data_IF_074256698229
#
_entry.id   IF_074256698229
#
_cell.length_a   1.000
_cell.length_b   1.000
_cell.length_c   1.000
_cell.angle_alpha   90.00
_cell.angle_beta   90.00
_cell.angle_gamma   90.00
#
_symmetry.space_group_name_H-M   'P 1'
#
loop_
_entity.id
_entity.type
_entity.pdbx_description
1 polymer ?
#
# COMPACT_ATOMS: atom_id res chain seq x y z
N UNK A 1 1.78 12.76 15.08
CA UNK A 1 2.74 11.71 14.89
C UNK A 1 3.31 11.93 13.17
N UNK A 2 4.76 11.90 12.95
CA UNK A 2 5.12 11.62 11.84
C UNK A 2 5.43 10.53 11.47
N UNK A 3 5.04 10.05 10.36
CA UNK A 3 5.45 8.41 9.54
C UNK A 3 6.38 9.29 8.30
N UNK A 4 6.95 7.67 8.14
CA UNK A 4 7.99 7.88 6.61
C UNK A 4 7.27 8.81 5.54
N UNK A 5 6.02 8.65 5.09
CA UNK A 5 5.14 9.15 4.15
C UNK A 5 4.20 10.35 4.63
N UNK A 6 3.41 9.88 5.32
CA UNK A 6 1.86 10.34 6.07
C UNK A 6 2.53 11.21 7.27
N UNK A 7 1.63 12.14 7.61
CA UNK A 7 1.26 12.73 9.20
C UNK A 7 0.30 12.70 9.83
N UNK A 8 0.21 12.68 11.11
CA UNK A 8 -1.26 12.33 11.83
C UNK A 8 -1.02 13.20 12.54
N UNK A 9 -2.17 14.07 12.79
CA UNK A 9 -2.46 14.99 14.29
C UNK A 9 -3.84 14.24 14.57
N UNK A 10 -3.78 14.71 15.60
CA UNK A 10 -5.37 14.60 16.57
C UNK A 10 -6.44 15.33 16.36
N UNK A 11 -7.56 15.30 16.19
CA UNK A 11 -8.88 15.93 15.90
C UNK A 11 -9.60 15.49 16.88
N UNK A 12 -9.79 16.51 18.45
CA UNK A 12 -10.24 15.92 19.41
C UNK A 12 -10.11 14.67 19.72
N UNK A 13 -10.96 13.77 20.39
CA UNK A 13 -10.09 12.02 21.01
C UNK A 13 -10.18 11.31 20.62
N UNK A 14 -11.25 11.36 19.43
CA UNK A 14 -11.85 10.02 19.05
C UNK A 14 -11.07 9.99 16.89
N UNK A 15 -10.81 11.23 16.31
CA UNK A 15 -10.56 11.20 15.22
C UNK A 15 -9.13 11.86 14.91
N UNK A 16 -8.93 11.59 14.02
CA UNK A 16 -7.35 12.03 13.02
C UNK A 16 -7.10 12.81 11.73
N UNK A 17 -6.28 13.39 11.73
CA UNK A 17 -6.29 14.27 10.56
C UNK A 17 -4.99 13.50 10.01
N UNK A 18 -5.33 12.87 8.63
CA UNK A 18 -3.87 12.26 7.98
C UNK A 18 -3.54 12.65 6.84
N UNK A 19 -2.31 13.72 6.97
CA UNK A 19 -1.97 13.84 5.84
C UNK A 19 -0.57 13.27 4.42
N UNK A 20 -1.12 13.00 3.56
CA UNK A 20 -0.03 11.98 2.48
C UNK A 20 0.84 13.32 2.42
N UNK A 21 2.19 13.23 2.17
CA UNK A 21 3.30 14.22 1.65
C UNK A 21 3.72 13.71 0.35
N UNK A 22 4.61 14.49 0.37
CA UNK A 22 5.33 13.77 -1.08
C UNK A 22 6.45 13.22 -0.79
N UNK A 23 7.08 12.75 0.25
CA UNK A 23 8.25 11.99 1.10
C UNK A 23 7.75 10.52 0.31
N UNK A 24 8.97 10.11 -0.32
CA UNK A 24 9.23 9.03 -0.23
C UNK A 24 9.98 8.09 0.00
N UNK A 25 9.82 6.56 0.20
CA UNK A 25 10.83 6.04 0.79
C UNK A 25 11.24 4.92 0.75
N UNK A 26 12.41 4.13 0.20
CA UNK A 26 12.56 2.89 -0.63
C UNK A 26 14.30 2.60 0.54
N UNK A 27 14.12 1.35 0.43
CA UNK A 27 14.97 0.38 1.43
C UNK A 27 15.01 0.77 2.81
N UNK A 28 13.71 1.31 3.46
CA UNK A 28 13.26 2.08 4.88
C UNK A 28 14.38 3.44 4.91
N UNK A 29 14.86 4.07 4.03
CA UNK A 29 15.31 4.81 3.96
C UNK A 29 14.25 6.61 3.56
N UNK A 30 14.05 7.30 3.87
CA UNK A 30 13.09 8.24 3.70
C UNK A 30 14.58 8.97 2.80
N UNK A 31 13.50 9.37 1.21
CA UNK A 31 15.08 10.14 0.70
C UNK A 31 14.26 11.90 1.00
N UNK A 32 15.34 12.19 0.53
CA UNK A 32 15.49 13.96 0.66
C UNK A 32 15.01 14.92 -0.64
N UNK A 33 14.61 13.83 -1.35
CA UNK A 33 13.65 14.54 -2.40
C UNK A 33 12.36 14.00 -2.76
N UNK A 34 10.87 15.10 -2.62
CA UNK A 34 9.82 14.54 -3.28
C UNK A 34 9.69 14.49 -4.11
N UNK A 35 8.46 13.82 -4.23
CA UNK A 35 8.03 13.37 -5.57
C UNK A 35 7.25 14.37 -5.85
N UNK A 36 6.31 15.11 -7.25
CA UNK A 36 5.61 15.88 -7.41
C UNK A 36 4.24 15.13 -7.44
N UNK A 37 3.28 15.82 -6.77
CA UNK A 37 2.03 15.36 -6.52
C UNK A 37 1.62 14.23 -6.16
N UNK A 38 3.12 13.66 -5.36
CA UNK A 38 2.66 11.87 -5.13
C UNK A 38 1.44 11.89 -3.82
N UNK A 39 1.42 13.13 -3.08
CA UNK A 39 0.49 12.88 -1.55
C UNK A 39 -0.96 12.93 -1.88
N UNK A 40 -0.99 13.84 -2.71
CA UNK A 40 -2.42 14.18 -3.99
C UNK A 40 -2.97 12.82 -4.43
N UNK A 41 -1.73 12.36 -5.73
CA UNK A 41 -2.08 11.31 -6.08
C UNK A 41 -2.83 9.58 -5.25
N UNK A 42 -1.73 9.92 -4.21
CA UNK A 42 -2.64 8.43 -3.02
C UNK A 42 -3.45 8.57 -2.45
N UNK A 43 -4.11 10.09 -1.99
CA UNK A 43 -5.18 10.37 -1.45
C UNK A 43 -6.21 9.92 -2.33
N UNK A 44 -6.49 10.38 -3.88
CA UNK A 44 -7.19 10.21 -5.11
C UNK A 44 -7.66 8.90 -5.46
N UNK A 45 -6.43 8.05 -4.88
CA UNK A 45 -6.69 6.11 -5.14
C UNK A 45 -6.67 6.12 -4.09
N UNK A 46 -7.27 6.55 -3.21
CA UNK A 46 -7.58 5.59 -1.97
C UNK A 46 -8.79 6.04 -2.03
N UNK A 47 -9.22 7.04 -2.03
CA UNK A 47 -10.59 7.59 -1.87
C UNK A 47 -11.32 7.31 -3.19
N UNK A 48 -11.19 6.86 -3.96
CA UNK A 48 -11.86 6.19 -5.34
C UNK A 48 -11.84 4.75 -4.98
N UNK A 49 -10.85 3.97 -4.40
CA UNK A 49 -11.20 2.31 -4.11
C UNK A 49 -11.95 2.35 -2.91
N UNK A 50 -11.73 2.93 -1.84
CA UNK A 50 -12.86 3.35 -0.71
C UNK A 50 -14.41 3.14 -1.35
N UNK A 51 -14.75 3.64 -2.38
CA UNK A 51 -15.71 4.06 -2.74
C UNK A 51 -16.37 2.49 -3.81
N UNK A 52 -15.09 2.31 -4.64
CA UNK A 52 -15.20 1.00 -5.48
C UNK A 52 -15.62 0.01 -4.86
N UNK A 53 -15.14 -0.27 -3.36
CA UNK A 53 -14.91 -0.99 -2.81
C UNK A 53 -15.91 -1.29 -1.48
N UNK A 54 -16.78 -0.15 -1.50
CA UNK A 54 -18.03 -0.28 -0.10
C UNK A 54 -18.72 -1.24 -0.30
N UNK A 55 -19.17 -1.40 1.15
CA UNK A 55 -19.93 -2.80 1.48
C UNK A 55 -19.05 -3.82 1.90
N UNK A 56 -17.94 -4.52 1.66
CA UNK A 56 -17.44 -5.29 1.81
C UNK A 56 -16.88 -5.19 3.34
N UNK A 57 -16.20 -3.90 3.59
CA UNK A 57 -16.01 -3.95 4.91
C UNK A 57 -16.14 -2.26 5.51
N UNK A 58 -16.27 -1.74 6.60
CA UNK A 58 -16.21 -0.59 6.71
C UNK A 58 -15.32 0.35 7.14
N UNK A 59 -14.76 1.30 6.39
CA UNK A 59 -13.31 1.83 6.74
C UNK A 59 -13.90 2.94 7.56
N UNK A 60 -12.18 4.10 7.88
CA UNK A 60 -12.34 4.79 8.82
C UNK A 60 -12.70 6.04 7.96
N UNK A 61 -12.72 6.60 7.15
CA UNK A 61 -13.26 7.90 6.67
C UNK A 61 -14.54 8.37 7.08
N UNK A 62 -14.23 9.69 7.88
CA UNK A 62 -15.73 10.76 8.33
C UNK A 62 -16.16 11.05 7.72
N UNK A 63 -15.45 11.85 6.00
CA UNK A 63 -16.61 12.15 5.55
C UNK A 63 -16.32 13.72 5.79
N UNK A 64 -15.23 13.97 6.74
CA UNK A 64 -15.15 15.54 7.29
C UNK A 64 -14.43 16.34 6.16
N UNK A 65 -14.80 17.43 5.82
CA UNK A 65 -13.25 18.11 4.99
C UNK A 65 -12.08 18.34 5.74
N UNK A 66 -10.94 17.92 5.22
CA UNK A 66 -9.96 18.07 6.12
C UNK A 66 -9.89 20.13 6.56
N UNK A 67 -10.30 20.43 5.77
CA UNK A 67 -9.72 22.02 5.70
C UNK A 67 -10.58 22.77 6.61
N UNK A 68 -11.72 22.09 6.92
CA UNK A 68 -12.61 22.57 8.16
C UNK A 68 -11.42 22.11 9.34
N UNK A 69 -10.44 21.66 9.53
CA UNK A 69 -10.13 21.07 10.86
C UNK A 69 -8.86 21.67 11.10
N UNK A 70 -8.63 22.37 10.48
CA UNK A 70 -6.89 23.14 10.32
C UNK A 70 -7.33 24.55 10.16
N UNK A 71 -6.05 25.17 10.63
CA UNK A 71 -6.28 27.01 10.63
C UNK A 71 -6.12 27.51 9.06
N UNK A 72 -6.77 28.36 8.79
CA UNK A 72 -7.33 29.15 7.19
C UNK A 72 -6.06 29.00 6.16
N UNK A 73 -4.72 29.75 6.96
CA UNK A 73 -3.66 29.67 6.39
C UNK A 73 -2.73 28.29 5.93
N UNK A 74 -3.63 26.93 6.63
CA UNK A 74 -2.67 25.74 7.15
C UNK A 74 -3.58 25.22 5.22
N UNK A 75 -4.70 25.37 4.90
CA UNK A 75 -5.74 24.82 4.16
C UNK A 75 -5.15 23.99 2.65
N UNK A 76 -4.32 25.25 1.97
CA UNK A 76 -3.80 24.14 0.84
C UNK A 76 -2.80 23.45 1.47
N UNK A 77 -1.98 23.49 2.54
CA UNK A 77 -1.22 22.01 3.15
C UNK A 77 -1.95 20.82 3.55
N UNK A 78 -3.31 20.88 3.08
CA UNK A 78 -4.43 19.59 3.48
C UNK A 78 -5.12 19.39 1.98
N UNK A 79 -5.03 20.18 1.36
CA UNK A 79 -6.26 20.63 -0.38
C UNK A 79 -5.82 19.12 -0.60
N UNK A 80 -6.80 18.08 -1.05
CA UNK A 80 -6.65 17.37 -2.15
C UNK A 80 -5.64 16.25 -1.53
N UNK A 81 -4.55 16.00 -0.22
CA UNK A 81 -4.04 15.27 0.54
C UNK A 81 -3.95 14.69 2.00
N UNK A 82 -5.02 14.99 2.14
CA UNK A 82 -5.68 14.76 3.33
C UNK A 82 -6.78 14.15 3.63
N UNK A 83 -6.91 13.37 4.89
CA UNK A 83 -8.48 12.72 5.13
C UNK A 83 -8.60 12.93 6.85
N UNK A 84 -10.16 13.16 7.73
CA UNK A 84 -9.96 12.84 8.68
C UNK A 84 -10.83 11.42 9.13
N UNK A 85 -10.38 10.99 9.73
CA UNK A 85 -10.25 9.68 9.64
C UNK A 85 -11.01 9.56 11.27
N UNK A 86 -11.33 8.14 11.65
CA UNK A 86 -11.58 7.53 12.84
C UNK A 86 -10.02 7.13 13.67
N UNK A 87 -9.93 7.45 14.64
CA UNK A 87 -9.19 6.80 15.45
C UNK A 87 -9.46 5.38 15.78
N UNK A 88 -8.44 4.44 15.75
CA UNK A 88 -8.93 3.06 15.53
C UNK A 88 -7.52 2.73 16.47
N UNK A 89 -8.28 1.70 17.26
CA UNK A 89 -6.91 0.73 17.69
C UNK A 89 -6.31 -0.43 16.42
N UNK A 90 -5.13 -0.04 16.54
CA UNK A 90 -4.01 -0.73 15.84
C UNK A 90 -4.46 -2.04 15.34
N UNK A 91 -4.44 -3.24 14.86
CA UNK A 91 -4.19 -4.25 14.61
C UNK A 91 -2.80 -4.23 13.79
N UNK A 92 -1.81 -4.82 14.67
CA UNK A 92 -0.43 -4.68 13.87
C UNK A 92 0.06 -6.11 13.29
N UNK A 93 -0.61 -6.36 12.00
CA UNK A 93 -0.61 -6.91 10.85
C UNK A 93 -0.65 -6.64 9.72
N UNK A 94 0.47 -6.78 8.96
CA UNK A 94 0.40 -6.21 7.31
C UNK A 94 -0.28 -7.36 6.71
N UNK A 95 -1.53 -7.06 6.66
CA UNK A 95 -2.62 -7.88 5.55
C UNK A 95 -2.20 -8.01 4.38
N UNK A 96 -1.36 -8.67 3.73
CA UNK A 96 -0.76 -8.99 2.34
C UNK A 96 -1.63 -9.79 1.41
N UNK A 97 -2.26 -9.35 0.64
CA UNK A 97 -3.43 -10.70 -0.54
C UNK A 97 -1.85 -10.52 -2.05
N UNK A 98 -1.92 -11.63 -2.24
CA UNK A 98 -1.20 -12.41 -3.13
C UNK A 98 -2.01 -12.90 -4.68
N UNK A 99 -2.00 -12.39 -6.00
CA UNK A 99 -2.36 -13.47 -7.19
C UNK A 99 -1.19 -13.44 -7.69
N UNK A 100 -0.51 -13.12 -7.89
CA UNK A 100 0.85 -13.37 -8.47
C UNK A 100 2.28 -13.61 -7.48
N UNK A 101 3.09 -14.12 -8.04
CA UNK A 101 4.66 -14.63 -7.11
C UNK A 101 5.34 -13.70 -7.35
N UNK A 102 5.64 -12.94 -6.40
CA UNK A 102 6.83 -11.77 -6.78
C UNK A 102 7.54 -11.18 -5.73
N UNK A 103 8.39 -10.54 -5.92
CA UNK A 103 8.96 -9.70 -4.21
C UNK A 103 9.57 -10.76 -3.24
N UNK A 104 9.41 -10.88 -2.18
CA UNK A 104 9.75 -11.72 -1.09
C UNK A 104 9.26 -12.83 -1.15
N UNK A 105 8.39 -12.65 -1.88
CA UNK A 105 6.98 -14.12 -1.60
C UNK A 105 8.05 -15.13 -3.06
N UNK A 106 8.77 -14.41 -3.47
CA UNK A 106 9.41 -15.10 -4.86
C UNK A 106 10.45 -15.72 -4.03
N UNK A 107 11.43 -15.37 -3.57
CA UNK A 107 12.25 -15.43 -2.94
C UNK A 107 12.14 -16.62 -1.71
N UNK A 108 11.15 -16.54 -1.23
CA UNK A 108 10.35 -17.53 -0.01
C UNK A 108 10.14 -18.71 -0.58
N UNK A 109 9.71 -18.70 -1.55
CA UNK A 109 9.11 -19.68 -2.41
C UNK A 109 10.49 -20.07 -2.97
N UNK A 110 11.14 -19.75 -3.52
CA UNK A 110 12.66 -20.47 -4.41
C UNK A 110 13.45 -21.15 -2.87
N UNK A 111 13.14 -20.77 -1.51
CA UNK A 111 14.10 -21.29 -0.84
C UNK A 111 12.59 -22.13 0.16
N UNK A 112 11.82 -22.46 0.21
CA UNK A 112 10.94 -23.29 0.98
C UNK A 112 9.92 -23.88 0.35
N UNK A 113 9.18 -23.52 -0.36
CA UNK A 113 8.59 -23.90 -1.83
C UNK A 113 6.99 -23.57 -1.00
N UNK A 114 7.43 -22.45 -0.08
CA UNK A 114 6.02 -22.40 0.50
C UNK A 114 6.04 -20.50 0.89
N UNK A 115 4.78 -19.94 1.08
CA UNK A 115 4.87 -18.55 1.65
C UNK A 115 3.95 -18.25 2.88
N UNK A 116 4.49 -17.94 3.73
CA UNK A 116 3.70 -17.70 5.06
C UNK A 116 3.51 -18.92 5.49
N UNK A 117 4.15 -20.09 5.28
CA UNK A 117 3.10 -21.43 5.68
C UNK A 117 2.34 -21.85 4.78
N UNK A 118 2.02 -20.94 3.53
CA UNK A 118 1.07 -21.49 2.55
C UNK A 118 2.24 -22.30 1.37
N UNK A 119 1.50 -23.79 1.02
CA UNK A 119 2.40 -24.33 0.33
C UNK A 119 1.88 -24.15 -1.33
N UNK A 120 2.96 -23.96 -1.78
CA UNK A 120 2.18 -23.88 -3.46
C UNK A 120 2.63 -24.75 -4.44
N UNK A 121 2.48 -24.99 -5.14
CA UNK A 121 2.98 -26.57 -6.37
C UNK A 121 4.20 -26.48 -6.91
N UNK A 122 5.21 -27.24 -7.31
CA UNK A 122 6.09 -26.71 -7.59
C UNK A 122 6.39 -26.20 -8.83
N UNK A 123 7.30 -25.83 -8.81
CA UNK A 123 7.66 -25.33 -10.43
C UNK A 123 7.04 -24.41 -10.89
N UNK A 124 6.53 -23.27 -10.09
CA UNK A 124 6.03 -21.84 -10.59
C UNK A 124 7.17 -20.75 -10.55
N UNK A 125 7.22 -19.95 -11.55
CA UNK A 125 8.26 -19.21 -11.86
C UNK A 125 7.77 -17.43 -11.36
N UNK A 126 8.46 -16.89 -11.21
CA UNK A 126 8.92 -15.44 -10.94
C UNK A 126 7.39 -14.78 -11.96
N UNK A 127 6.66 -14.13 -10.79
CA UNK A 127 5.28 -13.01 -11.51
C UNK A 127 4.46 -14.16 -12.17
N UNK A 128 4.35 -15.49 -12.40
CA UNK A 128 3.31 -16.33 -12.44
C UNK A 128 1.89 -15.88 -11.97
N UNK A 129 1.11 -16.30 -12.02
CA UNK A 129 -0.17 -15.78 -11.79
C UNK A 129 -0.71 -17.15 -10.60
N UNK A 130 -0.67 -17.28 -9.76
CA UNK A 130 -1.56 -18.38 -8.51
C UNK A 130 -3.21 -18.45 -9.27
N UNK A 131 -3.20 -20.12 -8.76
CA UNK A 131 -4.49 -20.55 -9.39
C UNK A 131 -5.50 -19.74 -8.26
N UNK A 132 -5.35 -19.11 -6.94
CA UNK A 132 -6.07 -18.30 -6.23
C UNK A 132 -5.36 -17.48 -5.59
N UNK A 133 -5.93 -16.26 -5.20
CA UNK A 133 -5.35 -15.45 -4.20
C UNK A 133 -4.88 -15.95 -3.04
N UNK A 134 -4.24 -15.75 -2.30
CA UNK A 134 -3.61 -16.09 -1.16
C UNK A 134 -3.16 -15.11 0.19
N UNK A 135 -3.21 -15.25 1.06
CA UNK A 135 -3.07 -14.38 1.92
C UNK A 135 -1.79 -14.31 3.19
N UNK A 136 -0.78 -13.56 2.51
CA UNK A 136 0.34 -13.83 3.22
C UNK A 136 0.63 -12.52 4.33
N UNK A 137 0.44 -12.32 5.44
CA UNK A 137 0.31 -11.42 6.52
C UNK A 137 2.15 -11.34 6.90
N UNK A 138 2.33 -10.10 7.67
CA UNK A 138 3.66 -9.64 8.31
C UNK A 138 3.30 -9.03 9.65
N UNK A 139 3.86 -9.53 10.67
CA UNK A 139 4.14 -8.80 11.55
C UNK A 139 4.38 -7.15 11.63
N UNK A 140 3.91 -6.47 11.84
CA UNK A 140 4.58 -4.70 12.02
C UNK A 140 5.80 -5.13 12.99
N UNK A 141 6.76 -4.90 12.77
CA UNK A 141 7.91 -4.22 13.73
C UNK A 141 7.86 -3.44 14.05
N UNK A 142 8.49 -3.21 14.97
CA UNK A 142 8.86 -2.22 16.24
C UNK A 142 9.65 -1.28 14.75
N UNK A 143 9.76 0.14 15.50
CA UNK A 143 10.97 1.51 14.87
C UNK A 143 11.55 0.72 14.78
N UNK A 144 12.57 1.02 13.24
CA UNK A 144 13.68 0.39 13.12
C UNK A 144 14.19 -1.08 12.75
N UNK A 145 13.05 -1.79 12.59
CA UNK A 145 13.04 -3.19 12.45
C UNK A 145 12.08 -3.20 10.88
N UNK A 146 12.48 -4.64 10.52
CA UNK A 146 12.02 -4.77 9.16
C UNK A 146 10.62 -5.88 9.37
N UNK A 147 9.66 -5.47 8.75
CA UNK A 147 8.72 -6.39 8.91
C UNK A 147 8.83 -8.01 8.37
N UNK A 148 8.32 -8.72 9.32
CA UNK A 148 8.26 -10.13 8.86
C UNK A 148 7.16 -11.05 8.90
N UNK A 149 7.60 -11.92 7.73
CA UNK A 149 6.69 -12.52 7.00
C UNK A 149 5.82 -13.24 8.24
N UNK A 150 4.73 -13.94 8.80
CA UNK A 150 4.26 -14.56 9.83
C UNK A 150 3.27 -15.24 9.49
N UNK A 151 2.83 -16.74 9.57
CA UNK A 151 1.52 -17.59 9.60
C UNK A 151 0.61 -17.24 9.46
N UNK A 152 -0.32 -17.34 9.08
CA UNK A 152 -1.99 -17.25 9.50
C UNK A 152 -2.39 -17.67 11.23
N UNK A 153 -1.64 -18.79 11.40
CA UNK A 153 -1.43 -19.40 13.21
C UNK A 153 -1.22 -18.47 13.88
N UNK A 154 -0.02 -17.77 13.61
CA UNK A 154 0.87 -16.74 14.19
C UNK A 154 -0.52 -15.72 14.47
N UNK A 155 -1.37 -15.12 13.53
CA UNK A 155 -2.09 -14.12 13.41
C UNK A 155 -3.27 -14.56 14.52
N UNK A 156 -3.81 -15.85 14.43
CA UNK A 156 -4.75 -16.33 15.30
C UNK A 156 -4.13 -16.53 16.42
N UNK A 157 -2.62 -16.88 16.74
CA UNK A 157 -1.99 -17.04 18.49
C UNK A 157 -2.06 -15.50 19.00
N UNK A 158 -1.94 -14.16 18.47
CA UNK A 158 -1.63 -12.89 18.53
C UNK A 158 -3.12 -12.32 18.54
N UNK A 159 -4.37 -12.80 18.09
CA UNK A 159 -5.80 -11.58 17.47
C UNK A 159 -6.65 -12.71 18.20
N UNK A 160 -6.75 -14.03 17.79
CA UNK A 160 -7.80 -15.01 18.27
C UNK A 160 -8.37 -15.17 16.65
N UNK A 161 -8.69 -16.37 16.74
CA UNK A 161 -9.43 -16.83 15.50
C UNK A 161 -10.92 -15.95 14.72
N UNK A 162 -11.23 -15.41 15.28
CA UNK A 162 -12.49 -14.27 14.97
C UNK A 162 -11.68 -13.10 14.07
N UNK A 163 -11.13 -12.44 14.72
CA UNK A 163 -10.22 -10.93 14.33
C UNK A 163 -9.11 -12.00 13.12
N UNK A 164 -8.48 -12.44 13.20
CA UNK A 164 -7.41 -13.39 12.07
C UNK A 164 -8.63 -13.36 10.86
N UNK A 165 -9.38 -14.77 11.13
CA UNK A 165 -10.54 -15.08 9.70
C UNK A 165 -11.45 -13.62 9.03
N UNK A 166 -11.82 -12.83 10.68
CA UNK A 166 -11.78 -11.66 9.37
C UNK A 166 -10.94 -11.06 8.79
N UNK A 167 -9.75 -10.68 9.26
CA UNK A 167 -8.96 -9.57 8.59
C UNK A 167 -8.44 -10.48 7.28
N UNK A 168 -8.04 -11.83 7.00
CA UNK A 168 -7.97 -12.54 6.49
C UNK A 168 -8.74 -12.65 4.80
N UNK A 169 -10.23 -12.64 5.24
CA UNK A 169 -11.58 -12.54 4.76
C UNK A 169 -11.55 -11.17 3.93
N UNK A 170 -11.52 -10.19 4.45
CA UNK A 170 -11.73 -9.03 3.77
C UNK A 170 -10.85 -9.03 2.77
N UNK A 171 -9.61 -8.99 3.59
CA UNK A 171 -8.23 -8.98 2.57
C UNK A 171 -8.50 -9.36 0.89
N UNK A 172 -8.50 -10.95 1.38
CA UNK A 172 -9.03 -11.60 0.01
C UNK A 172 -10.43 -11.25 -0.87
N UNK A 173 -11.25 -10.52 0.00
CA UNK A 173 -12.14 -10.18 -1.12
C UNK A 173 -12.35 -8.90 -1.66
N UNK A 174 -11.69 -7.83 -0.53
CA UNK A 174 -11.15 -6.22 -1.22
C UNK A 174 -10.07 -7.00 -2.77
N UNK A 175 -9.10 -7.67 -2.33
CA UNK A 175 -8.15 -7.92 -3.41
C UNK A 175 -8.82 -8.82 -4.54
N UNK A 176 -9.86 -9.13 -4.20
CA UNK A 176 -10.62 -9.68 -5.99
C UNK A 176 -11.01 -8.67 -5.86
N UNK A 177 -11.90 -8.41 -6.22
CA UNK A 177 -13.01 -7.36 -6.98
C UNK A 177 -12.09 -5.87 -6.88
N UNK A 178 -11.08 -5.72 -6.48
CA UNK A 178 -9.64 -4.70 -6.85
C UNK A 178 -9.38 -5.16 -8.19
N UNK A 179 -8.73 -6.28 -8.43
CA UNK A 179 -8.33 -6.85 -9.61
C UNK A 179 -8.96 -7.23 -10.49
N UNK A 180 -10.35 -7.61 -10.68
CA UNK A 180 -11.53 -7.60 -11.70
C UNK A 180 -11.20 -6.48 -12.21
N UNK A 181 -11.91 -5.20 -11.55
CA UNK A 181 -11.64 -3.74 -11.80
C UNK A 181 -10.28 -3.57 -12.45
N UNK A 182 -9.31 -3.54 -11.95
CA UNK A 182 -8.42 -3.15 -11.92
C UNK A 182 -7.41 -4.04 -13.62
N UNK A 183 -7.79 -5.08 -14.00
CA UNK A 183 -8.40 -5.88 -15.18
C UNK A 183 -8.93 -4.99 -16.43
N UNK A 184 -9.75 -4.69 -16.26
CA UNK A 184 -10.65 -3.74 -16.97
C UNK A 184 -9.76 -2.70 -17.39
N UNK A 185 -8.82 -1.98 -16.81
CA UNK A 185 -8.36 -0.99 -16.81
C UNK A 185 -6.86 -1.03 -17.33
N UNK A 186 -6.68 -2.23 -18.06
CA UNK A 186 -5.64 -3.11 -18.52
C UNK A 186 -4.12 -2.86 -17.08
N UNK A 187 -4.14 -2.97 -15.83
CA UNK A 187 -3.76 -3.00 -15.03
C UNK A 187 -3.85 -4.63 -14.31
N UNK A 188 -2.97 -4.96 -13.62
CA UNK A 188 -2.48 -6.51 -13.07
C UNK A 188 -2.06 -5.65 -11.81
N UNK A 189 -2.93 -6.25 -10.79
CA UNK A 189 -2.36 -5.72 -9.31
C UNK A 189 -1.88 -7.22 -9.11
N UNK A 190 -0.51 -7.45 -8.91
CA UNK A 190 0.00 -8.65 -8.15
C UNK A 190 0.16 -8.79 -6.75
N UNK A 191 0.14 -7.77 -5.80
CA UNK A 191 -0.12 -7.79 -4.62
C UNK A 191 -0.84 -6.83 -4.24
N UNK A 192 -1.29 -6.62 -2.94
CA UNK A 192 -1.79 -5.51 -2.16
C UNK A 192 -1.60 -5.86 -0.73
N UNK A 193 -1.43 -4.56 -0.18
CA UNK A 193 -1.32 -4.39 1.27
C UNK A 193 -2.19 -3.72 2.05
N UNK A 194 -3.06 -4.17 2.77
CA UNK A 194 -4.25 -3.69 3.88
C UNK A 194 -3.31 -3.70 5.42
N UNK A 195 -4.50 -2.31 5.68
CA UNK A 195 -4.37 -2.28 7.30
C UNK A 195 -5.54 -2.30 7.65
N UNK A 196 -5.94 -2.45 9.22
CA UNK A 196 -7.40 -2.85 10.13
C UNK A 196 -6.92 -1.86 11.25
N UNK A 197 -7.77 -1.68 11.75
CA UNK A 197 -8.03 -1.48 13.38
C UNK A 197 -9.31 -1.64 14.04
N UNK A 198 -9.70 -1.87 15.07
CA UNK A 198 -10.41 -2.12 15.86
C UNK A 198 -11.44 -1.04 16.20
N UNK A 199 -12.29 -0.27 16.23
CA UNK A 199 -13.60 0.42 16.63
C UNK A 199 -13.59 0.27 18.28
N UNK A 200 -14.33 1.42 18.64
CA UNK A 200 -14.76 1.11 20.67
C UNK A 200 -15.74 -0.09 20.95
N UNK A 201 -16.16 -0.40 19.65
CA UNK A 201 -16.83 -1.91 19.83
C UNK A 201 -16.47 -3.00 19.49
N UNK A 202 -15.08 -3.09 18.64
CA UNK A 202 -14.11 -4.18 18.83
C UNK A 202 -14.65 -4.55 17.11
N UNK A 203 -15.14 -3.75 16.03
CA UNK A 203 -15.86 -4.06 15.15
C UNK A 203 -14.43 -3.60 14.20
N UNK A 204 -13.55 -4.67 13.40
CA UNK A 204 -12.69 -4.49 12.27
C UNK A 204 -13.26 -3.35 11.12
N UNK A 205 -11.93 -2.59 11.31
CA UNK A 205 -12.32 -1.70 10.45
C UNK A 205 -11.17 -1.39 9.22
N UNK A 206 -11.27 -1.67 8.02
CA UNK A 206 -10.09 -0.81 7.15
C UNK A 206 -9.54 0.54 7.27
N UNK A 207 -8.40 0.28 7.42
CA UNK A 207 -7.52 1.87 7.42
C UNK A 207 -6.22 1.82 6.75
N UNK A 208 -5.94 3.30 6.88
CA UNK A 208 -4.33 3.67 6.05
C UNK A 208 -4.93 3.66 5.05
N UNK A 209 -3.98 3.72 3.85
CA UNK A 209 -4.15 4.08 2.03
C UNK A 209 -4.60 2.21 1.76
N UNK A 210 -5.16 2.31 0.32
CA UNK A 210 -5.65 1.10 0.21
C UNK A 210 -5.18 1.12 -1.24
N UNK A 211 -4.61 -0.16 -1.89
CA UNK A 211 -4.71 -0.21 -3.63
C UNK A 211 -3.84 0.96 -4.73
N UNK A 212 -2.63 1.73 -3.54
CA UNK A 212 -1.90 2.57 -4.15
C UNK A 212 -1.05 2.34 -4.68
N UNK A 213 0.47 3.17 -5.91
CA UNK A 213 1.84 2.43 -6.14
C UNK A 213 2.34 2.22 -4.71
N UNK A 214 2.44 2.81 -3.50
CA UNK A 214 3.20 2.67 -2.42
C UNK A 214 2.78 1.08 -1.28
N UNK A 215 1.07 0.80 -1.60
CA UNK A 215 0.76 -0.07 -0.60
C UNK A 215 0.64 -1.39 -1.86
N UNK A 216 1.26 -1.54 -3.32
CA UNK A 216 0.41 -2.00 -4.65
C UNK A 216 2.11 -2.81 -4.89
N UNK A 217 2.11 -3.60 -6.24
CA UNK A 217 2.37 -3.97 -7.23
C UNK A 217 1.41 -4.06 -8.67
N UNK A 218 1.45 -2.70 -9.00
CA UNK A 218 1.02 -2.65 -10.01
C UNK A 218 1.69 -2.69 -11.78
N UNK A 219 0.83 -3.99 -12.71
CA UNK A 219 1.97 -3.74 -13.52
C UNK A 219 0.99 -3.71 -14.64
N UNK A 220 1.13 -2.86 -16.02
CA UNK A 220 0.74 -3.09 -17.09
C UNK A 220 0.48 -4.49 -17.89
N UNK A 221 -0.40 -4.69 -17.89
CA UNK A 221 -1.17 -5.67 -18.60
C UNK A 221 -0.66 -6.50 -19.65
N UNK A 222 -0.48 -4.89 -20.56
CA UNK A 222 0.36 -5.45 -21.81
C UNK A 222 1.19 -5.86 -21.87
N UNK A 223 2.39 -5.57 -21.25
CA UNK A 223 3.66 -5.91 -20.89
C UNK A 223 4.13 -6.88 -19.79
N UNK A 224 2.93 -7.73 -19.40
CA UNK A 224 3.28 -8.90 -18.71
C UNK A 224 3.82 -10.02 -19.22
N UNK A 225 4.80 -10.61 -18.67
CA UNK A 225 5.66 -11.61 -19.14
C UNK A 225 6.15 -12.99 -17.92
N UNK A 226 5.53 -13.70 -17.48
CA UNK A 226 6.25 -14.87 -17.01
C UNK A 226 7.17 -15.35 -16.77
N UNK A 227 8.08 -15.53 -15.23
CA UNK A 227 9.73 -15.84 -15.62
C UNK A 227 9.91 -14.58 -15.49
N UNK A 228 9.99 -13.40 -15.63
CA UNK A 228 10.59 -12.11 -14.89
C UNK A 228 10.02 -11.42 -13.57
N UNK A 229 11.01 -10.43 -13.80
CA UNK A 229 10.61 -9.10 -12.61
C UNK A 229 9.77 -7.92 -13.99
N UNK A 230 8.53 -7.38 -13.31
CA UNK A 230 7.31 -7.18 -14.17
C UNK A 230 8.09 -5.19 -14.45
N UNK A 231 7.89 -4.72 -15.51
CA UNK A 231 7.60 -3.09 -15.45
C UNK A 231 6.50 -2.77 -14.15
N UNK A 232 6.85 -1.71 -13.88
CA UNK A 232 5.95 -1.31 -12.79
C UNK A 232 5.40 0.24 -12.67
N UNK A 233 3.95 0.36 -11.90
CA UNK A 233 3.63 1.66 -11.74
C UNK A 233 4.34 2.51 -10.62
N UNK A 234 4.88 1.39 -9.72
CA UNK A 234 5.39 2.09 -8.20
C UNK A 234 6.66 2.33 -8.05
N UNK A 235 7.09 1.90 -7.15
CA UNK A 235 8.70 2.23 -6.95
C UNK A 235 9.97 1.59 -7.39
N UNK A 236 9.54 0.85 -8.20
CA UNK A 236 10.47 -0.24 -8.68
C UNK A 236 11.49 0.90 -9.70
N UNK A 237 10.95 1.83 -10.24
CA UNK A 237 11.86 2.86 -10.84
C UNK A 237 12.79 3.48 -10.42
N UNK A 238 12.58 4.18 -9.45
CA UNK A 238 13.45 4.73 -8.34
C UNK A 238 14.42 4.02 -7.40
N UNK A 239 13.82 2.34 -7.12
CA UNK A 239 14.74 1.95 -6.88
C UNK A 239 15.87 0.99 -7.62
N UNK A 240 15.59 0.88 -9.16
CA UNK A 240 16.30 0.51 -9.61
C UNK A 240 17.74 1.35 -9.76
N UNK A 241 17.22 2.68 -10.08
CA UNK A 241 17.77 3.82 -9.99
C UNK A 241 18.73 3.97 -8.99
N UNK A 242 18.59 3.99 -7.38
CA UNK A 242 19.42 3.80 -6.60
C UNK A 242 20.12 2.76 -6.46
N UNK A 243 19.38 1.56 -6.95
CA UNK A 243 20.78 0.71 -6.92
C UNK A 243 21.86 0.57 -8.12
N UNK A 244 21.60 2.06 -8.78
CA UNK A 244 22.59 1.57 -9.57
C UNK A 244 23.79 2.54 -9.17
N UNK A 245 23.37 3.14 -7.98
CA UNK A 245 24.05 4.39 -7.25
C UNK A 245 25.12 3.33 -6.29
N UNK A 246 26.31 4.12 -6.07
CA UNK A 246 27.56 3.51 -5.03
C UNK A 246 26.65 3.68 -3.41
N UNK A 247 25.59 3.58 -3.43
CA UNK A 247 24.96 3.74 -2.04
C UNK A 247 24.37 2.13 -1.58
N UNK A 248 24.71 2.61 0.11
CA UNK A 248 24.83 1.39 1.30
C UNK A 248 23.73 1.03 1.57
N UNK A 249 22.37 1.85 0.98
CA UNK A 249 20.96 1.68 1.11
C UNK A 249 20.99 2.03 2.91
N UNK A 250 21.65 2.84 3.62
CA UNK A 250 21.26 3.60 4.85
C UNK A 250 21.47 5.41 4.56
N UNK A 251 20.84 5.89 5.31
CA UNK A 251 20.30 7.28 5.44
C UNK A 251 22.33 8.34 5.84
N UNK A 252 22.51 9.22 4.32
CA UNK A 252 21.58 10.11 3.60
C UNK A 252 20.95 9.26 2.58
N UNK A 253 20.15 9.05 1.81
CA UNK A 253 20.28 8.76 0.36
C UNK A 253 20.92 9.42 -0.65
N UNK A 254 21.25 9.43 -1.68
CA UNK A 254 21.85 10.14 -2.66
C UNK A 254 21.07 10.70 -3.04
N UNK A 255 21.06 12.20 -3.68
CA UNK A 255 20.79 13.10 -4.11
C UNK A 255 20.07 12.83 -5.54
N UNK A 256 18.30 12.30 -5.31
CA UNK A 256 18.01 12.21 -7.15
C UNK A 256 17.29 13.44 -8.14
N UNK A 257 18.32 12.76 -9.54
CA UNK A 257 18.40 14.22 -10.69
C UNK A 257 16.63 14.32 -10.69
N UNK A 258 16.10 15.03 -11.24
CA UNK A 258 15.20 15.90 -11.63
C UNK A 258 14.42 14.86 -12.65
N UNK A 259 14.94 14.46 -13.68
CA UNK A 259 14.28 13.35 -14.49
C UNK A 259 13.59 12.60 -14.11
N UNK A 260 14.69 11.74 -12.72
CA UNK A 260 14.15 10.64 -11.80
C UNK A 260 12.59 10.67 -11.37
N UNK A 261 12.56 12.08 -10.67
CA UNK A 261 11.57 12.21 -9.93
C UNK A 261 10.66 12.75 -10.76
N UNK A 262 10.82 13.10 -12.07
CA UNK A 262 9.43 13.42 -12.37
C UNK A 262 8.76 12.02 -13.56
N UNK A 263 9.52 11.17 -14.07
CA UNK A 263 8.85 10.03 -14.45
C UNK A 263 8.33 9.01 -12.92
N UNK A 264 9.28 9.38 -11.93
CA UNK A 264 8.30 8.18 -10.70
C UNK A 264 7.20 9.24 -10.50
N UNK A 265 6.69 10.36 -10.25
CA UNK A 265 5.86 11.26 -9.97
C UNK A 265 4.44 10.88 -11.37
N UNK A 266 5.69 10.64 -12.93
CA UNK A 266 4.58 10.61 -13.87
C UNK A 266 4.02 9.06 -13.82
N UNK A 267 4.56 8.46 -13.25
CA UNK A 267 4.14 6.44 -13.51
C UNK A 267 2.91 6.39 -12.31
N UNK A 268 3.02 7.49 -11.08
CA UNK A 268 2.21 7.23 -10.26
C UNK A 268 0.85 8.02 -11.05
N UNK A 269 1.13 9.14 -11.76
CA UNK A 269 0.10 9.73 -12.16
C UNK A 269 -0.32 8.81 -12.79
N UNK A 270 0.24 8.57 -13.84
CA UNK A 270 -0.39 7.25 -14.81
C UNK A 270 -1.58 5.78 -14.43
N UNK A 271 -1.08 5.38 -13.15
CA UNK A 271 -2.02 4.38 -12.50
C UNK A 271 -3.15 5.28 -12.22
N UNK A 272 -3.51 6.20 -11.52
CA UNK A 272 -4.55 7.35 -10.90
C UNK A 272 -5.33 7.05 -12.60
N UNK A 273 -4.97 8.09 -13.38
CA UNK A 273 -5.17 7.91 -15.36
C UNK A 273 -6.00 6.66 -15.56
N UNK A 274 -5.53 5.54 -15.32
CA UNK A 274 -5.92 4.37 -15.92
C UNK A 274 -6.73 3.59 -14.99
N UNK A 275 -7.08 3.81 -13.83
CA UNK A 275 -7.88 3.54 -12.59
C UNK A 275 -9.12 4.37 -12.92
N UNK A 276 -8.87 5.73 -13.11
CA UNK A 276 -9.93 6.11 -12.33
C UNK A 276 -10.62 7.43 -13.58
N UNK A 277 -9.81 7.59 -14.91
CA UNK A 277 -10.11 8.47 -15.87
C UNK A 277 -9.70 10.03 -15.58
N UNK A 278 -9.15 10.20 -14.42
CA UNK A 278 -8.84 11.53 -14.29
C UNK A 278 -7.60 12.04 -13.18
N UNK A 279 -6.56 12.67 -13.76
CA UNK A 279 -5.74 13.02 -12.81
C UNK A 279 -5.56 13.85 -11.63
N UNK A 280 -4.46 14.52 -10.91
CA UNK A 280 -4.70 15.82 -10.41
C UNK A 280 -4.34 16.60 -10.65
N UNK A 281 -4.84 17.95 -9.87
CA UNK A 281 -4.57 19.15 -10.38
C UNK A 281 -3.08 19.82 -9.56
N UNK A 282 -2.47 20.38 -10.01
CA UNK A 282 -1.60 21.18 -9.34
C UNK A 282 -1.59 21.77 -8.16
#
# INVERSE_FOLDING_TARGET
YRGKVRDSYAVGDDKLLIVASDRISAFDVILGDPIPKKGKILTALTDFWFKELDGIVPNHLTGIDPETVVAPEERDQVKGRAVVAKRLKPILIECVARGYISGSAWKEYQATGQICGVKLPAGLKQSEKLLEPIFTPAGKAEAGHHDENITYEEVVKQYGEDIASKIRGYTLALYKKAAEYAATKGIIIADTKFEFGLDENGTVVLMDEILTPDSSRFWPADEYKVGQSEPSFDKQFIRDWLESQPWNKKAPAPKIPQDVLDKTSSKYEEALIRLTGKGVTA
#
